data_IF_380303535529
#
_entry.id   IF_380303535529
#
_cell.length_a   1.000
_cell.length_b   1.000
_cell.length_c   1.000
_cell.angle_alpha   90.00
_cell.angle_beta   90.00
_cell.angle_gamma   90.00
#
_symmetry.space_group_name_H-M   'P 1'
#
loop_
_entity.id
_entity.type
_entity.pdbx_description
1 polymer ?
#
# COMPACT_ATOMS: atom_id res chain seq x y z
N UNK A 1 -0.01 -11.00 -3.04
CA UNK A 1 -0.26 -11.31 -4.58
C UNK A 1 -1.61 -11.96 -5.01
N UNK A 2 -1.67 -13.03 -5.02
CA UNK A 2 -3.80 -13.60 -4.99
C UNK A 2 -4.61 -12.82 -4.23
N UNK A 3 -5.05 -12.08 -3.29
CA UNK A 3 -5.69 -11.01 -2.81
C UNK A 3 -5.89 -9.81 -3.82
N UNK A 4 -4.66 -9.30 -3.94
CA UNK A 4 -5.10 -8.19 -5.31
C UNK A 4 -5.37 -8.50 -6.68
N UNK A 5 -4.94 -9.49 -7.19
CA UNK A 5 -5.43 -9.77 -8.42
C UNK A 5 -7.09 -10.38 -8.42
N UNK A 6 -7.44 -11.22 -6.91
CA UNK A 6 -8.57 -11.58 -6.85
C UNK A 6 -9.73 -10.25 -6.74
N UNK A 7 -9.26 -9.11 -6.59
CA UNK A 7 -9.54 -7.88 -5.87
C UNK A 7 -10.05 -6.98 -7.67
N UNK A 8 -8.95 -7.16 -8.56
CA UNK A 8 -9.17 -6.47 -9.41
C UNK A 8 -9.80 -7.02 -10.57
N UNK A 9 -9.68 -8.38 -10.55
CA UNK A 9 -10.66 -9.69 -11.69
C UNK A 9 -11.99 -9.15 -11.25
N UNK A 10 -12.48 -9.22 -9.64
CA UNK A 10 -13.79 -8.93 -9.92
C UNK A 10 -14.45 -7.24 -9.70
N UNK A 11 -13.55 -6.47 -10.04
CA UNK A 11 -13.70 -5.04 -10.10
C UNK A 11 -13.92 -5.04 -11.74
N UNK A 12 -13.21 -5.79 -12.61
CA UNK A 12 -13.52 -5.49 -14.15
C UNK A 12 -14.50 -6.57 -14.54
N UNK A 13 -15.27 -7.18 -13.59
CA UNK A 13 -16.73 -7.88 -13.93
C UNK A 13 -17.60 -7.19 -13.53
N UNK A 14 -17.62 -5.97 -12.43
CA UNK A 14 -18.29 -5.21 -12.13
C UNK A 14 -18.37 -4.12 -13.05
N UNK A 15 -16.87 -2.99 -13.94
CA UNK A 15 -17.08 -2.71 -14.65
C UNK A 15 -17.82 -2.70 -16.30
N UNK A 16 -17.92 -3.92 -16.42
CA UNK A 16 -18.30 -5.10 -17.85
C UNK A 16 -19.73 -4.54 -17.74
N UNK A 17 -20.61 -5.11 -16.71
CA UNK A 17 -21.57 -4.47 -15.93
C UNK A 17 -21.91 -3.35 -16.36
N UNK A 18 -21.59 -2.39 -15.58
CA UNK A 18 -21.29 -1.19 -15.46
C UNK A 18 -21.55 -0.45 -16.75
N UNK A 19 -20.63 -0.48 -17.61
CA UNK A 19 -21.07 0.07 -18.94
C UNK A 19 -22.54 -0.39 -20.16
N UNK A 20 -23.08 -1.10 -19.10
CA UNK A 20 -24.13 -1.69 -20.09
C UNK A 20 -25.45 -0.85 -18.79
N UNK A 21 -25.42 0.01 -18.05
CA UNK A 21 -26.63 0.55 -17.40
C UNK A 21 -26.63 2.02 -17.91
N UNK A 22 -27.37 2.56 -18.02
CA UNK A 22 -27.69 3.79 -18.88
C UNK A 22 -28.93 4.99 -17.68
N UNK A 23 -28.54 4.55 -16.66
CA UNK A 23 -29.74 5.52 -15.74
C UNK A 23 -28.09 5.72 -14.39
N UNK A 24 -28.05 6.93 -14.47
CA UNK A 24 -27.12 7.65 -13.67
C UNK A 24 -27.90 7.57 -12.09
N UNK A 25 -29.11 7.87 -12.01
CA UNK A 25 -29.44 7.71 -10.27
C UNK A 25 -29.05 6.23 -9.84
N UNK A 26 -28.92 5.36 -10.47
CA UNK A 26 -28.51 4.00 -9.93
C UNK A 26 -27.15 4.10 -9.11
N UNK A 27 -26.24 4.86 -9.16
CA UNK A 27 -25.14 4.77 -8.40
C UNK A 27 -24.85 5.32 -7.19
N UNK A 28 -25.81 6.25 -6.99
CA UNK A 28 -25.74 7.02 -5.48
C UNK A 28 -25.99 6.08 -4.15
N UNK A 29 -26.72 5.06 -4.30
CA UNK A 29 -27.50 4.40 -3.80
C UNK A 29 -27.15 3.26 -3.56
N UNK A 30 -26.45 2.70 -4.48
CA UNK A 30 -25.93 1.10 -4.58
C UNK A 30 -24.48 0.82 -3.69
N UNK A 31 -24.90 -0.72 -3.16
CA UNK A 31 -23.27 -1.01 -2.80
C UNK A 31 -22.80 -1.80 -4.06
N UNK A 32 -21.40 -2.10 -4.17
CA UNK A 32 -21.07 -3.05 -4.64
C UNK A 32 -21.69 -4.77 -4.85
N UNK A 33 -22.40 -4.81 -3.77
CA UNK A 33 -22.92 -6.21 -3.20
C UNK A 33 -24.33 -5.95 -4.22
N UNK A 34 -25.22 -5.07 -3.37
CA UNK A 34 -26.42 -4.88 -4.23
C UNK A 34 -26.51 -4.65 -6.04
N UNK A 35 -25.73 -4.03 -6.27
CA UNK A 35 -24.98 -3.99 -7.97
C UNK A 35 -24.66 -5.55 -7.83
N UNK A 36 -24.19 -6.36 -7.48
CA UNK A 36 -23.67 -7.37 -8.07
C UNK A 36 -25.38 -8.17 -7.83
N UNK A 37 -26.12 -8.41 -6.99
CA UNK A 37 -26.95 -9.08 -7.01
C UNK A 37 -27.92 -8.88 -7.70
N UNK A 38 -28.28 -7.05 -8.34
CA UNK A 38 -29.57 -6.96 -9.24
C UNK A 38 -28.93 -7.34 -10.87
N UNK A 39 -27.93 -7.12 -10.86
CA UNK A 39 -27.35 -6.54 -12.32
C UNK A 39 -26.40 -8.15 -12.87
N UNK A 40 -25.37 -8.19 -12.16
CA UNK A 40 -24.71 -9.62 -12.64
C UNK A 40 -25.49 -10.80 -12.72
N UNK A 41 -25.84 -11.44 -13.54
CA UNK A 41 -26.64 -12.49 -13.61
C UNK A 41 -26.20 -13.87 -13.77
N UNK A 42 -25.33 -13.72 -12.91
CA UNK A 42 -24.38 -15.27 -13.13
C UNK A 42 -24.26 -15.89 -11.63
N UNK A 43 -25.13 -16.09 -10.55
CA UNK A 43 -24.97 -16.49 -8.82
C UNK A 43 -23.58 -17.23 -8.96
N UNK A 44 -23.62 -17.82 -9.68
CA UNK A 44 -22.28 -18.72 -9.54
C UNK A 44 -20.83 -17.98 -8.96
N UNK A 45 -21.05 -16.65 -9.65
CA UNK A 45 -20.21 -15.70 -9.53
C UNK A 45 -20.23 -14.79 -8.30
N UNK A 46 -21.24 -14.75 -7.37
CA UNK A 46 -21.68 -14.45 -6.48
C UNK A 46 -21.38 -15.47 -4.77
N UNK A 47 -22.25 -16.29 -5.18
CA UNK A 47 -22.32 -16.77 -3.64
C UNK A 47 -21.19 -17.58 -2.28
N UNK A 48 -19.57 -17.50 -3.32
CA UNK A 48 -18.50 -17.25 -2.51
C UNK A 48 -17.24 -16.43 -2.54
N UNK A 49 -17.96 -15.18 -3.76
CA UNK A 49 -17.41 -14.16 -3.98
C UNK A 49 -16.77 -12.57 -3.20
N UNK A 50 -15.49 -12.38 -3.37
CA UNK A 50 -15.46 -11.11 -2.75
C UNK A 50 -16.27 -9.77 -2.68
N UNK A 51 -17.33 -9.74 -4.12
CA UNK A 51 -18.40 -8.60 -4.13
C UNK A 51 -19.35 -9.10 -2.55
N UNK A 52 -19.44 -9.64 -2.47
CA UNK A 52 -20.22 -10.11 -1.20
C UNK A 52 -19.61 -10.36 0.16
N UNK A 53 -18.32 -10.00 0.33
CA UNK A 53 -17.63 -9.86 2.12
C UNK A 53 -17.06 -8.60 1.59
N UNK A 54 -17.89 -7.93 3.15
CA UNK A 54 -17.36 -7.33 4.19
C UNK A 54 -15.73 -6.69 4.57
N UNK A 55 -14.79 -5.69 4.30
CA UNK A 55 -15.90 -4.47 3.90
C UNK A 55 -16.60 -4.04 2.19
N UNK A 56 -15.69 -4.84 1.58
CA UNK A 56 -15.99 -4.66 -0.05
C UNK A 56 -17.00 -4.41 -0.55
N UNK A 57 -18.30 -5.44 -0.39
CA UNK A 57 -19.49 -5.62 -0.45
C UNK A 57 -20.27 -3.98 0.16
N UNK A 58 -19.78 -3.45 1.10
CA UNK A 58 -21.10 -2.60 1.65
C UNK A 58 -20.45 -1.10 0.57
N UNK A 59 -19.10 -1.34 -0.25
CA UNK A 59 -18.79 -0.06 -0.26
C UNK A 59 -19.95 0.28 -1.35
N UNK A 60 -20.20 1.71 -1.36
CA UNK A 60 -21.06 1.95 -2.18
C UNK A 60 -20.47 2.71 -3.89
N UNK A 61 -21.20 2.37 -4.64
CA UNK A 61 -20.60 2.37 -6.01
C UNK A 61 -20.43 3.38 -7.03
N UNK A 62 -20.33 4.71 -5.95
CA UNK A 62 -19.84 5.92 -6.39
C UNK A 62 -18.62 6.06 -6.05
N UNK A 63 -17.86 5.49 -5.08
CA UNK A 63 -16.51 5.28 -4.85
C UNK A 63 -15.85 3.62 -5.59
N UNK A 64 -16.32 3.18 -6.78
CA UNK A 64 -15.92 2.10 -7.28
C UNK A 64 -14.51 2.31 -8.27
N UNK A 65 -14.20 3.66 -8.82
CA UNK A 65 -13.18 4.34 -9.03
C UNK A 65 -12.15 4.45 -8.48
N UNK A 66 -12.29 5.09 -7.21
CA UNK A 66 -11.68 5.57 -5.93
C UNK A 66 -11.22 4.13 -5.33
N UNK A 67 -11.96 3.00 -5.09
CA UNK A 67 -11.46 1.66 -4.85
C UNK A 67 -10.26 1.22 -5.96
N UNK A 68 -10.65 1.05 -7.08
CA UNK A 68 -10.14 0.73 -7.72
C UNK A 68 -8.50 1.28 -8.30
N UNK A 69 -8.68 2.37 -8.04
CA UNK A 69 -7.31 3.25 -8.48
C UNK A 69 -6.28 2.94 -7.25
N UNK A 70 -7.19 2.79 -5.42
CA UNK A 70 -6.37 2.41 -4.57
C UNK A 70 -5.79 0.96 -4.55
N UNK A 71 -6.67 0.26 -5.24
CA UNK A 71 -5.53 -1.75 -5.41
C UNK A 71 -4.72 -1.45 -6.43
N UNK A 72 -4.49 -0.11 -7.29
CA UNK A 72 -3.44 0.01 -8.97
C UNK A 72 -2.31 -0.03 -7.82
N UNK A 73 -2.70 1.43 -6.70
CA UNK A 73 -1.37 1.69 -5.87
C UNK A 73 -0.85 0.48 -4.88
N UNK A 74 -1.69 0.04 -4.56
CA UNK A 74 -1.22 -1.65 -3.24
C UNK A 74 -0.47 -2.32 -4.34
N UNK A 75 -1.16 -2.40 -5.57
CA UNK A 75 -0.23 -3.34 -6.87
C UNK A 75 0.76 -3.11 -6.87
N UNK A 76 0.89 -1.60 -7.12
CA UNK A 76 2.42 -1.26 -8.07
C UNK A 76 3.44 -1.26 -6.61
N UNK A 77 3.06 -1.28 -4.95
CA UNK A 77 3.71 -1.37 -4.21
C UNK A 77 4.38 -2.94 -3.36
N UNK A 78 3.12 -3.58 -3.83
CA UNK A 78 3.35 -4.62 -3.45
C UNK A 78 4.44 -5.85 -5.14
N UNK A 79 4.01 -5.61 -6.07
CA UNK A 79 4.43 -6.30 -6.86
C UNK A 79 4.80 -5.59 -8.00
N UNK A 80 4.64 -4.27 -8.44
CA UNK A 80 5.67 -4.14 -9.83
C UNK A 80 6.77 -3.23 -9.53
N UNK A 81 6.75 -2.60 -8.18
CA UNK A 81 7.62 -1.82 -7.86
C UNK A 81 9.36 -3.18 -7.87
N UNK A 82 9.56 -4.13 -7.57
CA UNK A 82 10.25 -5.21 -7.49
C UNK A 82 10.88 -5.29 -9.14
N UNK A 83 9.99 -5.28 -10.26
CA UNK A 83 9.36 -5.53 -11.79
C UNK A 83 10.10 -4.28 -12.76
N UNK A 84 10.55 -3.18 -12.05
CA UNK A 84 10.65 -2.01 -12.43
C UNK A 84 11.95 -2.29 -13.80
N UNK A 85 11.78 -1.88 -15.18
CA UNK A 85 12.52 -1.78 -16.21
C UNK A 85 14.19 -1.23 -15.77
N UNK A 86 15.40 -1.58 -16.00
CA UNK A 86 16.42 -1.48 -15.89
C UNK A 86 16.19 0.42 -16.19
N UNK A 87 16.41 0.67 -17.22
CA UNK A 87 16.26 1.86 -17.53
C UNK A 87 15.41 2.84 -16.94
N UNK A 88 14.49 2.75 -16.11
CA UNK A 88 13.71 3.59 -14.98
C UNK A 88 14.32 3.07 -13.98
N UNK A 89 15.38 2.66 -13.74
CA UNK A 89 15.99 2.15 -11.96
C UNK A 89 16.41 3.20 -11.25
N UNK A 90 17.35 3.78 -10.71
CA UNK A 90 17.81 4.84 -9.72
C UNK A 90 19.16 4.63 -10.10
N UNK A 91 19.67 3.31 -10.60
CA UNK A 91 21.02 2.97 -11.17
C UNK A 91 21.64 3.82 -12.17
N UNK A 92 19.99 3.42 -13.05
CA UNK A 92 20.64 3.84 -14.35
C UNK A 92 20.91 5.64 -14.66
N UNK A 93 20.83 6.19 -13.62
CA UNK A 93 21.26 7.86 -13.65
C UNK A 93 22.06 8.02 -12.69
N UNK A 94 23.08 9.15 -12.24
CA UNK A 94 24.06 9.92 -11.60
C UNK A 94 23.22 10.36 -10.30
N UNK A 95 24.05 10.40 -8.95
CA UNK A 95 23.24 10.94 -8.24
C UNK A 95 23.00 12.16 -7.87
N UNK A 96 24.03 12.92 -9.04
CA UNK A 96 23.41 14.52 -8.96
C UNK A 96 22.64 14.88 -9.86
N UNK A 97 22.48 14.29 -10.51
CA UNK A 97 21.43 14.54 -11.67
C UNK A 97 20.00 14.23 -11.46
N UNK A 98 19.61 12.98 -10.22
CA UNK A 98 18.44 12.38 -9.74
C UNK A 98 18.61 13.74 -8.73
N UNK A 99 18.84 14.05 -8.19
CA UNK A 99 18.48 14.87 -7.12
C UNK A 99 18.35 16.45 -7.47
N UNK A 100 19.18 17.13 -8.87
CA UNK A 100 18.75 17.86 -9.57
C UNK A 100 17.57 17.81 -10.41
N UNK A 101 16.90 16.75 -10.94
CA UNK A 101 16.00 16.16 -11.43
C UNK A 101 14.49 16.63 -10.52
N UNK A 102 14.54 15.87 -9.41
CA UNK A 102 13.38 16.07 -8.04
C UNK A 102 13.79 17.12 -7.66
N UNK A 103 14.39 18.15 -7.80
CA UNK A 103 14.52 19.39 -7.23
C UNK A 103 13.53 20.50 -8.37
N UNK A 104 14.20 20.05 -9.93
CA UNK A 104 13.61 20.86 -10.58
C UNK A 104 11.59 20.72 -10.84
N UNK A 105 11.77 19.27 -10.43
CA UNK A 105 10.18 18.65 -10.57
C UNK A 105 9.65 19.37 -9.51
N UNK A 106 10.10 19.26 -8.39
CA UNK A 106 9.19 19.98 -7.37
C UNK A 106 9.01 21.63 -7.42
N UNK A 107 9.93 22.26 -8.21
CA UNK A 107 9.98 23.43 -7.67
C UNK A 107 8.97 24.03 -9.15
N UNK A 108 9.06 23.07 -10.25
CA UNK A 108 7.91 23.21 -10.72
C UNK A 108 6.22 22.84 -10.63
N UNK A 109 6.00 21.91 -9.95
CA UNK A 109 5.00 21.67 -9.17
C UNK A 109 4.59 21.83 -7.98
N UNK A 110 4.57 21.42 -6.51
CA UNK A 110 4.09 21.39 -5.71
C UNK A 110 4.62 22.53 -4.85
N UNK A 111 5.87 22.94 -4.99
CA UNK A 111 6.20 23.85 -4.57
C UNK A 111 5.92 25.28 -5.10
N UNK A 112 5.47 25.23 -6.25
CA UNK A 112 5.14 26.48 -7.56
C UNK A 112 4.38 27.18 -6.87
N UNK A 113 4.16 28.52 -6.58
CA UNK A 113 3.87 29.18 -5.61
C UNK A 113 2.15 29.35 -6.12
N UNK A 114 2.04 29.81 -7.37
CA UNK A 114 1.05 29.97 -8.32
C UNK A 114 0.33 28.52 -8.36
N UNK A 115 0.61 27.41 -7.89
CA UNK A 115 -0.50 25.98 -8.26
C UNK A 115 -1.34 25.58 -7.53
N UNK A 116 -1.98 25.10 -8.19
CA UNK A 116 -4.04 24.75 -7.58
C UNK A 116 -3.40 24.37 -6.32
N UNK A 117 -4.46 24.86 -5.07
CA UNK A 117 -4.12 24.37 -3.34
C UNK A 117 -4.56 22.39 -3.95
N UNK A 118 -5.32 21.92 -4.60
CA UNK A 118 -5.41 20.33 -4.36
C UNK A 118 -3.77 20.03 -5.24
N UNK A 119 -3.20 20.61 -5.68
CA UNK A 119 -2.07 20.20 -6.52
C UNK A 119 -0.90 20.78 -5.19
N UNK A 120 -1.06 20.79 -3.92
CA UNK A 120 -0.22 21.02 -3.15
C UNK A 120 0.62 20.03 -2.51
N UNK A 121 -0.17 19.41 -2.53
CA UNK A 121 -0.08 17.88 -1.61
C UNK A 121 0.82 17.09 -2.19
N UNK A 122 2.11 16.47 -1.72
CA UNK A 122 2.98 15.67 -2.09
C UNK A 122 2.31 14.48 -2.72
N UNK A 123 1.36 13.96 -1.95
CA UNK A 123 0.39 12.55 -1.78
C UNK A 123 -0.25 12.48 -3.82
N UNK A 124 -0.39 13.40 -3.50
CA UNK A 124 -0.87 13.54 -5.20
C UNK A 124 -0.07 13.25 -6.00
N UNK A 125 0.85 13.64 -6.10
CA UNK A 125 2.55 13.27 -6.99
C UNK A 125 3.20 12.52 -6.91
N UNK A 126 2.74 12.19 -5.76
CA UNK A 126 3.00 10.11 -5.72
C UNK A 126 2.04 8.82 -6.22
N UNK A 127 1.01 9.63 -5.82
CA UNK A 127 0.04 8.62 -6.91
C UNK A 127 -0.09 8.95 -7.93
N UNK A 128 -0.36 9.95 -8.80
CA UNK A 128 -0.33 9.86 -9.94
C UNK A 128 0.78 9.71 -10.99
N UNK A 129 2.18 9.66 -10.00
CA UNK A 129 3.49 8.80 -10.61
C UNK A 129 3.52 6.96 -10.39
N UNK A 130 3.01 6.61 -9.47
CA UNK A 130 2.56 5.13 -8.97
C UNK A 130 1.26 4.55 -10.35
N UNK A 131 0.77 5.50 -10.71
CA UNK A 131 -0.40 5.34 -11.59
C UNK A 131 0.34 5.22 -13.54
N UNK A 132 1.19 6.24 -13.64
CA UNK A 132 2.14 6.32 -14.85
C UNK A 132 2.55 4.81 -14.91
N UNK A 133 3.41 4.38 -13.60
CA UNK A 133 4.01 3.10 -13.80
C UNK A 133 3.10 1.83 -14.22
N UNK A 134 1.54 2.27 -13.68
CA UNK A 134 0.87 1.19 -13.62
C UNK A 134 0.49 0.64 -15.02
N UNK A 135 -0.38 2.05 -15.40
CA UNK A 135 -0.80 2.04 -16.94
C UNK A 135 -0.06 2.27 -17.54
N UNK A 136 0.69 3.58 -18.00
CA UNK A 136 1.03 3.54 -18.93
C UNK A 136 2.76 3.29 -19.18
N UNK A 137 3.17 2.64 -18.21
CA UNK A 137 5.13 2.55 -18.45
C UNK A 137 4.56 0.60 -18.33
N UNK A 138 3.60 -0.17 -18.04
CA UNK A 138 3.33 -1.37 -17.95
C UNK A 138 3.22 -1.80 -19.35
N UNK A 139 2.86 -0.90 -20.47
CA UNK A 139 2.76 -1.00 -21.99
C UNK A 139 3.58 -1.59 -22.45
N UNK A 140 4.72 -2.23 -23.28
CA UNK A 140 5.78 -2.40 -24.12
C UNK A 140 5.97 -1.41 -25.23
N UNK A 141 5.00 -0.84 -25.60
CA UNK A 141 5.12 0.15 -26.89
C UNK A 141 5.63 1.30 -26.58
N UNK A 142 5.13 1.53 -25.22
CA UNK A 142 5.48 3.12 -24.80
C UNK A 142 6.88 3.81 -25.14
N UNK A 143 6.99 4.53 -25.87
CA UNK A 143 8.35 5.09 -25.90
C UNK A 143 8.93 5.80 -24.64
N UNK A 144 10.15 5.59 -24.27
CA UNK A 144 10.30 6.73 -22.57
C UNK A 144 10.99 7.83 -22.61
N UNK A 145 11.50 8.53 -24.23
CA UNK A 145 11.81 9.33 -24.34
C UNK A 145 10.99 10.25 -24.48
N UNK A 146 9.68 10.36 -24.05
CA UNK A 146 8.55 11.63 -24.20
C UNK A 146 8.69 12.23 -23.11
N UNK A 147 8.34 13.18 -23.21
CA UNK A 147 7.96 14.15 -22.00
C UNK A 147 6.65 14.08 -21.29
N UNK A 148 7.01 14.03 -19.57
CA UNK A 148 5.93 13.27 -18.87
C UNK A 148 4.81 14.06 -18.79
N UNK A 149 5.13 15.49 -18.96
CA UNK A 149 4.07 16.29 -19.30
C UNK A 149 2.42 16.21 -19.99
N UNK A 150 2.96 15.44 -21.04
CA UNK A 150 1.73 15.02 -22.04
C UNK A 150 0.88 13.99 -20.99
N UNK A 151 1.29 12.97 -20.27
CA UNK A 151 0.70 12.46 -19.24
C UNK A 151 -0.03 12.97 -18.04
N UNK A 152 0.97 14.37 -17.13
CA UNK A 152 0.18 14.56 -16.59
C UNK A 152 -0.92 15.52 -16.42
N UNK A 153 -1.10 15.87 -17.79
CA UNK A 153 -2.28 16.55 -18.46
C UNK A 153 -3.50 15.67 -18.69
N UNK A 154 -3.05 14.64 -18.18
CA UNK A 154 -4.75 13.45 -18.69
C UNK A 154 -5.45 13.80 -17.35
N UNK A 155 -5.82 14.21 -16.93
CA UNK A 155 -7.35 14.21 -15.82
C UNK A 155 -7.78 12.77 -15.65
N UNK A 156 -8.12 11.63 -16.29
CA UNK A 156 -8.43 10.58 -16.08
C UNK A 156 -7.00 9.68 -15.32
N UNK A 157 -6.17 10.29 -15.46
CA UNK A 157 -4.82 9.87 -13.98
C UNK A 157 -4.64 10.29 -12.86
N UNK A 158 -5.48 11.27 -12.75
CA UNK A 158 -5.76 12.33 -11.47
C UNK A 158 -6.40 11.26 -10.47
N UNK A 159 -5.85 11.68 -9.12
CA UNK A 159 -6.35 11.24 -8.07
C UNK A 159 -7.23 11.91 -7.44
N UNK A 160 -8.38 11.73 -6.41
CA UNK A 160 -9.15 12.77 -5.62
C UNK A 160 -9.60 14.04 -6.75
N UNK A 161 -10.51 14.96 -6.35
CA UNK A 161 -10.98 15.60 -7.30
C UNK A 161 -10.27 16.80 -7.72
N UNK A 162 -9.01 16.54 -8.46
CA UNK A 162 -8.05 17.23 -9.17
C UNK A 162 -8.93 17.36 -10.91
N UNK A 163 -9.34 18.74 -11.33
CA UNK A 163 -9.57 19.10 -12.45
C UNK A 163 -8.94 19.50 -13.38
N UNK A 164 -9.76 19.82 -14.84
CA UNK A 164 -8.35 20.39 -15.54
C UNK A 164 -7.85 22.08 -15.33
N UNK A 165 -8.46 22.68 -14.68
CA UNK A 165 -8.18 23.96 -13.79
C UNK A 165 -6.92 23.56 -13.22
N UNK A 166 -7.12 22.54 -12.40
CA UNK A 166 -5.69 22.62 -11.62
C UNK A 166 -4.69 22.15 -12.38
N UNK A 167 -4.88 21.43 -13.04
CA UNK A 167 -4.05 20.71 -14.25
C UNK A 167 -3.21 21.94 -14.82
N UNK A 168 -3.63 22.69 -15.53
CA UNK A 168 -3.12 23.93 -16.05
C UNK A 168 -2.32 24.83 -15.65
N UNK A 169 -2.38 24.67 -13.87
CA UNK A 169 -1.51 26.17 -13.04
C UNK A 169 -0.11 25.13 -12.74
N UNK A 170 0.50 24.07 -13.34
CA UNK A 170 1.78 23.33 -13.80
C UNK A 170 2.26 23.36 -15.04
N UNK A 171 3.73 23.15 -15.55
CA UNK A 171 3.92 23.10 -16.39
C UNK A 171 5.47 21.95 -16.18
N UNK A 172 5.20 20.93 -16.02
CA UNK A 172 6.76 20.63 -16.12
C UNK A 172 8.51 20.37 -17.56
N UNK A 173 9.14 21.05 -17.49
CA UNK A 173 10.14 20.83 -18.61
C UNK A 173 10.23 19.56 -19.65
N UNK A 174 9.76 19.52 -20.75
CA UNK A 174 10.63 18.49 -21.85
C UNK A 174 11.59 18.09 -21.50
N UNK A 175 12.69 18.29 -20.79
CA UNK A 175 13.78 17.45 -20.22
C UNK A 175 13.63 16.27 -19.54
N UNK A 176 12.22 16.30 -18.66
CA UNK A 176 11.51 15.58 -17.91
C UNK A 176 10.85 14.58 -18.45
N UNK A 177 11.32 13.49 -19.41
CA UNK A 177 11.20 12.01 -19.89
C UNK A 177 9.99 11.65 -19.35
N UNK A 178 9.35 10.50 -19.50
CA UNK A 178 8.67 9.02 -19.33
C UNK A 178 9.84 8.47 -18.29
N UNK A 179 11.00 8.07 -19.18
CA UNK A 179 11.66 7.39 -18.11
C UNK A 179 12.11 7.37 -16.62
N UNK A 180 11.96 9.10 -16.31
CA UNK A 180 12.48 9.61 -15.20
C UNK A 180 11.25 9.54 -14.32
N UNK A 181 10.41 8.53 -14.47
CA UNK A 181 8.95 8.86 -13.46
C UNK A 181 9.28 7.98 -12.07
N UNK A 182 9.66 6.61 -12.12
CA UNK A 182 10.51 6.06 -11.06
C UNK A 182 11.25 6.51 -10.10
N UNK A 183 12.21 7.74 -10.82
CA UNK A 183 13.33 8.52 -10.08
C UNK A 183 12.80 9.58 -8.99
N UNK A 184 11.84 10.44 -10.00
CA UNK A 184 10.72 11.24 -9.07
C UNK A 184 9.93 10.72 -7.87
N UNK A 185 9.27 9.00 -8.17
CA UNK A 185 8.54 8.81 -7.21
C UNK A 185 9.21 8.55 -5.90
N UNK A 186 10.64 8.15 -6.00
CA UNK A 186 11.29 7.91 -5.17
C UNK A 186 11.75 8.74 -4.60
N UNK A 187 12.11 10.16 -5.32
CA UNK A 187 12.66 11.42 -4.58
C UNK A 187 11.59 12.16 -4.00
N UNK A 188 9.96 11.69 -4.69
CA UNK A 188 9.17 12.12 -3.70
C UNK A 188 8.78 11.64 -2.53
N UNK A 189 8.75 10.25 -2.40
CA UNK A 189 8.32 9.35 -1.42
C UNK A 189 9.63 10.01 -0.27
N UNK A 190 10.72 9.98 -0.07
CA UNK A 190 11.92 10.46 0.23
C UNK A 190 11.67 11.93 0.80
N UNK A 191 11.08 12.81 0.28
CA UNK A 191 10.97 14.49 0.45
C UNK A 191 9.73 14.19 1.22
N UNK A 192 8.75 13.13 1.43
CA UNK A 192 7.11 13.04 2.16
C UNK A 192 7.40 12.60 3.50
N UNK A 193 8.39 11.08 3.37
CA UNK A 193 9.22 10.76 4.57
C UNK A 193 9.66 11.79 5.65
N UNK A 194 10.67 12.82 4.96
CA UNK A 194 11.74 13.82 5.42
C UNK A 194 10.66 14.96 6.34
N UNK A 195 9.38 15.32 5.26
CA UNK A 195 8.55 16.18 5.92
C UNK A 195 7.90 15.07 7.36
N UNK A 196 7.42 14.26 7.24
CA UNK A 196 6.75 13.73 8.27
C UNK A 196 7.68 13.17 9.30
N UNK A 197 8.85 12.71 9.63
CA UNK A 197 10.16 13.04 10.85
C UNK A 197 9.93 14.77 11.00
N UNK A 198 10.03 15.33 10.11
CA UNK A 198 10.14 16.72 10.82
C UNK A 198 9.46 17.26 11.77
N UNK A 199 7.64 16.90 10.86
CA UNK A 199 6.87 17.00 11.65
C UNK A 199 6.17 16.40 13.41
N UNK A 200 7.67 15.27 13.39
CA UNK A 200 7.56 14.89 14.80
C UNK A 200 8.80 15.73 15.90
N UNK A 201 8.07 16.72 16.17
CA UNK A 201 8.55 17.64 17.09
C UNK A 201 9.33 17.03 17.63
N UNK A 202 10.22 16.74 18.74
CA UNK A 202 11.02 15.66 19.71
C UNK A 202 9.56 16.27 20.97
N UNK A 203 9.19 15.64 21.13
CA UNK A 203 8.51 16.18 22.49
C UNK A 203 9.54 16.00 23.64
N UNK A 204 8.99 17.38 24.35
CA UNK A 204 10.59 18.17 25.04
C UNK A 204 10.59 16.79 25.96
N UNK A 205 11.94 16.35 25.91
CA UNK A 205 12.39 14.74 27.11
C UNK A 205 13.20 16.12 28.50
N UNK A 206 12.51 16.98 28.81
CA UNK A 206 12.81 17.54 30.12
C UNK A 206 11.81 18.06 31.17
N UNK A 207 10.46 17.15 31.03
CA UNK A 207 9.63 16.70 32.16
C UNK A 207 9.32 15.78 32.65
N UNK A 208 10.45 14.45 31.63
CA UNK A 208 10.10 12.93 32.29
C UNK A 208 11.75 12.74 33.09
N UNK A 209 12.79 13.51 32.70
CA UNK A 209 14.02 13.56 33.94
C UNK A 209 14.03 13.93 34.90
N UNK A 210 13.00 14.53 35.58
CA UNK A 210 12.54 14.56 36.84
C UNK A 210 11.76 13.39 37.77
N UNK A 211 10.65 12.97 37.09
CA UNK A 211 9.92 12.00 37.41
C UNK A 211 10.77 10.32 37.40
N UNK A 212 11.51 10.01 36.32
CA UNK A 212 13.04 8.87 36.56
C UNK A 212 13.68 9.11 37.24
N UNK A 213 14.31 10.44 38.50
CA UNK A 213 15.38 10.61 39.42
C UNK A 213 14.64 10.11 40.84
N UNK A 214 13.62 9.84 41.18
CA UNK A 214 12.42 9.66 42.06
C UNK A 214 12.92 8.26 42.21
N UNK A 215 12.40 7.52 41.55
CA UNK A 215 11.76 6.49 41.41
C UNK A 215 13.07 5.77 41.13
N UNK A 216 14.63 5.57 40.72
CA UNK A 216 15.36 4.86 40.96
C UNK A 216 16.46 4.73 42.33
N UNK A 217 15.82 6.15 43.00
CA UNK A 217 16.68 5.99 44.50
C UNK A 217 15.69 4.77 45.75
N UNK A 218 14.47 4.87 45.11
CA UNK A 218 13.76 3.85 46.30
C UNK A 218 13.87 2.17 45.87
N UNK A 219 14.41 2.19 44.35
CA UNK A 219 14.11 0.27 44.05
C UNK A 219 15.64 -0.20 44.24
N UNK A 220 16.48 0.28 44.76
CA UNK A 220 18.06 -0.37 45.09
C UNK A 220 18.07 -0.63 46.64
N UNK A 221 17.19 -0.41 47.46
CA UNK A 221 17.28 -1.08 48.81
C UNK A 221 16.48 -2.38 48.98
N UNK A 222 15.90 -2.55 48.11
CA UNK A 222 14.79 -3.91 48.28
C UNK A 222 15.20 -4.83 47.09
N UNK A 223 16.37 -4.90 46.72
CA UNK A 223 16.87 -6.31 45.86
C UNK A 223 18.15 -6.68 46.42
N UNK A 224 18.74 -5.95 47.68
CA UNK A 224 19.80 -6.88 48.51
C UNK A 224 19.42 -7.65 49.75
N UNK A 225 18.16 -7.86 49.64
CA UNK A 225 17.87 -8.53 50.78
C UNK A 225 17.64 -10.33 50.11
N UNK A 226 17.00 -10.44 49.10
CA UNK A 226 16.44 -11.70 48.32
C UNK A 226 17.33 -12.92 47.77
N UNK A 227 18.84 -12.50 47.66
CA UNK A 227 19.91 -13.39 46.75
C UNK A 227 20.80 -13.65 48.19
N UNK A 228 20.05 -14.80 48.48
CA UNK A 228 21.06 -15.55 49.27
C UNK A 228 20.47 -16.57 50.12
N UNK A 229 19.57 -17.35 49.48
CA UNK A 229 19.46 -18.87 50.30
C UNK A 229 19.60 -19.98 48.81
N UNK A 230 20.55 -20.75 49.28
CA UNK A 230 20.03 -21.87 49.23
C UNK A 230 20.54 -23.20 47.25
N UNK A 231 22.25 -23.81 47.47
CA UNK A 231 22.16 -24.55 47.17
C UNK A 231 22.99 -25.53 47.81
N UNK A 232 22.68 -26.91 47.31
CA UNK A 232 23.36 -27.88 48.59
C UNK A 232 22.63 -28.60 49.77
N UNK A 233 21.93 -29.71 49.65
CA UNK A 233 22.56 -30.86 50.06
C UNK A 233 21.97 -32.45 49.32
N UNK A 234 22.71 -33.13 48.68
CA UNK A 234 22.48 -34.71 48.79
C UNK A 234 20.61 -35.42 48.42
N UNK A 235 20.82 -36.53 47.39
CA UNK A 235 21.29 -37.56 47.78
C UNK A 235 20.46 -38.97 48.56
N UNK A 236 18.92 -39.47 47.75
CA UNK A 236 19.40 -40.68 47.83
C UNK A 236 18.35 -41.50 47.11
N UNK A 237 18.08 -42.16 46.03
CA UNK A 237 17.75 -44.02 46.05
C UNK A 237 16.52 -44.55 46.33
N UNK A 238 15.92 -45.42 45.12
CA UNK A 238 15.37 -46.40 45.31
C UNK A 238 13.82 -46.59 44.79
N UNK A 239 13.94 -47.15 43.70
CA UNK A 239 13.38 -48.28 43.34
C UNK A 239 11.32 -48.33 43.05
N UNK A 240 11.13 -49.41 41.38
CA UNK A 240 10.24 -49.96 41.27
C UNK A 240 9.01 -49.33 40.84
N UNK A 241 8.34 -49.44 39.88
CA UNK A 241 7.87 -51.13 39.38
C UNK A 241 7.17 -50.65 38.38
N UNK A 242 7.85 -51.81 37.29
CA UNK A 242 6.64 -52.84 36.16
C UNK A 242 6.18 -51.87 35.19
N UNK A 243 6.04 -51.96 33.81
CA UNK A 243 5.58 -52.04 32.47
C UNK A 243 4.35 -52.39 32.71
N UNK A 244 3.20 -52.02 31.58
CA UNK A 244 2.86 -52.62 30.09
C UNK A 244 2.70 -52.20 29.00
N UNK A 245 2.99 -52.46 27.77
CA UNK A 245 2.48 -52.31 26.22
C UNK A 245 1.38 -53.32 25.72
N UNK A 246 0.78 -52.88 24.87
CA UNK A 246 -0.10 -53.47 24.03
C UNK A 246 -0.95 -52.48 23.04
N UNK A 247 -0.65 -52.21 21.91
CA UNK A 247 -0.17 -52.77 20.34
C UNK A 247 -1.43 -54.03 20.29
N UNK A 248 -2.46 -53.30 19.14
CA UNK A 248 -2.81 -54.01 18.06
C UNK A 248 -3.61 -52.96 16.77
N UNK A 249 -3.25 -52.63 15.73
CA UNK A 249 -3.38 -53.34 14.69
C UNK A 249 -4.16 -53.62 13.62
N UNK A 250 -4.12 -53.25 12.65
CA UNK A 250 -5.21 -53.50 11.27
C UNK A 250 -6.45 -52.90 11.07
N UNK A 251 -6.79 -52.82 10.14
CA UNK A 251 -7.09 -53.66 8.59
C UNK A 251 -7.31 -52.83 7.38
N UNK A 252 -6.71 -52.87 6.23
CA UNK A 252 -6.56 -52.16 5.25
C UNK A 252 -7.34 -52.85 4.54
N UNK A 253 -8.73 -52.38 3.53
CA UNK A 253 -9.05 -53.30 2.87
C UNK A 253 -9.57 -52.20 1.20
N UNK A 254 -8.95 -52.93 0.50
CA UNK A 254 -9.51 -52.43 -0.62
C UNK A 254 -10.05 -53.23 -1.99
N UNK A 255 -11.12 -53.62 -2.81
CA UNK A 255 -11.48 -53.83 -3.85
C UNK A 255 -12.70 -52.78 -4.29
N UNK A 256 -12.46 -52.07 -5.59
CA UNK A 256 -12.95 -52.43 -6.90
C UNK A 256 -14.48 -53.68 -7.00
N UNK A 257 -15.13 -52.70 -7.82
CA UNK A 257 -15.66 -53.12 -9.08
C UNK A 257 -15.84 -51.87 -9.69
#
# INVERSE_FOLDING_TARGET
>A
MLIVLHYLGSLDYVFTYLRNIDDETTNDSLTIQSFAENYIRSSVCLNDNVLQRPPFATINLKYIIDLYELIEEIAFDKILRHYIKQNLTEESFAIEQRQTLIRKFSDMTFKKETIAPSLKNIDSWIGILKRLMVRVLSNINVSLDVPIQIYLERTDLWTGNIIESDIQTFEVNDEILLQHTYILLKGLEYERDKLLLKNIKPIDIEEQSTLQKQNVLQNTDTQLLKVKTWHNDSISNASMMSRVIKSDKTTVKKMRV
#
